data_IF_846951782566
#
_entry.id   IF_846951782566
#
_cell.length_a   1.000
_cell.length_b   1.000
_cell.length_c   1.000
_cell.angle_alpha   90.00
_cell.angle_beta   90.00
_cell.angle_gamma   90.00
#
_symmetry.space_group_name_H-M   'P 1'
#
loop_
_entity.id
_entity.type
_entity.pdbx_description
1 polymer ?
#
# COMPACT_ATOMS: atom_id res chain seq x y z
N UNK A 1 34.01 -1.75 -34.53
CA UNK A 1 33.16 -1.78 -33.24
C UNK A 1 33.15 -1.15 -32.22
N UNK A 2 31.93 -0.69 -31.77
CA UNK A 2 32.43 0.91 -31.18
C UNK A 2 31.46 -0.05 -29.53
N UNK A 3 32.04 -0.42 -28.50
CA UNK A 3 32.02 -1.22 -27.23
C UNK A 3 31.15 0.33 -26.31
N UNK A 4 31.47 1.19 -26.48
CA UNK A 4 30.22 2.82 -25.95
C UNK A 4 28.99 1.90 -26.02
N UNK A 5 28.49 1.30 -27.15
CA UNK A 5 27.23 1.56 -27.33
C UNK A 5 26.16 0.62 -26.46
N UNK A 6 27.11 -0.39 -26.26
CA UNK A 6 26.63 -1.86 -25.49
C UNK A 6 26.22 -1.69 -24.36
N UNK A 7 26.71 -0.09 -23.44
CA UNK A 7 26.96 -0.28 -22.19
C UNK A 7 25.73 0.77 -21.50
N UNK A 8 24.70 1.43 -22.88
CA UNK A 8 23.72 2.35 -23.02
C UNK A 8 22.71 0.92 -22.76
N UNK A 9 22.09 -0.13 -22.99
CA UNK A 9 21.18 -1.19 -22.91
C UNK A 9 20.97 -1.51 -21.52
N UNK A 10 22.52 -1.48 -20.84
CA UNK A 10 22.21 -1.97 -19.32
C UNK A 10 22.38 -1.16 -18.37
N UNK A 11 21.06 -0.99 -17.63
CA UNK A 11 20.31 -0.48 -16.45
C UNK A 11 19.50 1.00 -17.12
N UNK A 12 18.53 0.70 -17.16
CA UNK A 12 17.15 0.91 -17.07
C UNK A 12 17.71 0.00 -15.18
N UNK A 13 17.55 1.10 -14.05
CA UNK A 13 17.61 1.05 -13.12
C UNK A 13 16.12 0.04 -12.49
N UNK A 14 15.88 -1.26 -12.99
CA UNK A 14 15.09 -1.69 -12.47
C UNK A 14 14.37 -1.58 -10.42
N UNK A 15 13.95 -0.15 -10.47
CA UNK A 15 13.72 0.10 -9.37
C UNK A 15 12.99 -1.12 -8.88
N UNK A 16 13.87 -1.83 -7.64
CA UNK A 16 13.04 -3.14 -7.27
C UNK A 16 12.08 -3.15 -6.70
N UNK A 17 11.03 -3.59 -7.11
CA UNK A 17 9.65 -3.38 -7.18
C UNK A 17 9.19 -3.78 -6.13
N UNK A 18 8.69 -3.20 -4.95
CA UNK A 18 7.76 -3.75 -3.78
C UNK A 18 7.16 -4.94 -4.24
N UNK A 19 7.55 -6.25 -3.56
CA UNK A 19 6.82 -7.41 -3.45
C UNK A 19 5.62 -6.92 -2.79
N UNK A 20 4.33 -7.21 -2.61
CA UNK A 20 2.92 -7.30 -2.03
C UNK A 20 3.50 -8.06 -0.29
N UNK A 21 4.70 -9.08 -0.84
CA UNK A 21 5.00 -10.12 0.35
C UNK A 21 5.96 -9.31 1.21
N UNK A 22 6.99 -8.41 0.85
CA UNK A 22 7.81 -7.28 1.46
C UNK A 22 7.02 -6.66 2.50
N UNK A 23 6.18 -5.93 1.72
CA UNK A 23 5.31 -4.37 2.39
C UNK A 23 4.41 -5.42 3.26
N UNK A 24 3.82 -6.48 3.25
CA UNK A 24 2.65 -7.24 4.53
C UNK A 24 3.80 -7.62 5.91
N UNK A 25 5.35 -8.01 5.62
CA UNK A 25 6.24 -8.70 6.53
C UNK A 25 6.67 -7.37 7.04
N UNK A 26 6.99 -5.89 6.25
CA UNK A 26 7.43 -4.55 7.06
C UNK A 26 5.97 -4.40 8.09
N UNK A 27 4.61 -4.51 7.63
CA UNK A 27 3.04 -4.22 8.41
C UNK A 27 3.52 -5.11 9.86
N UNK A 28 3.38 -6.32 9.50
CA UNK A 28 3.34 -7.32 10.69
C UNK A 28 4.41 -7.08 12.06
N UNK A 29 5.34 -6.53 11.28
CA UNK A 29 6.63 -6.52 12.30
C UNK A 29 6.01 -5.21 12.80
N UNK A 30 5.93 -4.08 11.86
CA UNK A 30 5.37 -2.56 12.54
C UNK A 30 4.47 -2.65 13.45
N UNK A 31 3.22 -3.17 13.55
CA UNK A 31 2.35 -3.63 14.34
C UNK A 31 2.41 -4.31 14.99
N UNK A 32 3.17 -5.31 14.94
CA UNK A 32 3.03 -6.88 15.65
C UNK A 32 1.77 -7.75 15.18
N UNK A 33 1.34 -7.90 14.07
CA UNK A 33 0.41 -8.54 13.77
C UNK A 33 0.43 -10.25 14.37
N UNK A 34 -0.69 -10.77 14.42
CA UNK A 34 -0.84 -11.99 15.00
C UNK A 34 -1.91 -12.87 13.65
N UNK A 35 -1.68 -13.53 14.17
CA UNK A 35 -3.05 -15.14 13.16
C UNK A 35 -4.11 -14.54 13.67
N UNK A 36 -4.60 -13.67 14.41
CA UNK A 36 -6.37 -13.30 14.59
C UNK A 36 -6.53 -12.36 13.95
N UNK A 37 -5.45 -11.42 12.93
CA UNK A 37 -5.10 -10.77 11.64
C UNK A 37 -6.12 -11.51 10.55
N UNK A 38 -6.01 -12.65 10.82
CA UNK A 38 -6.46 -13.39 9.09
C UNK A 38 -7.94 -13.46 9.72
N UNK A 39 -8.48 -14.15 10.97
CA UNK A 39 -9.59 -13.86 11.13
C UNK A 39 -10.60 -12.60 10.99
N UNK A 40 -10.28 -11.81 10.88
CA UNK A 40 -10.50 -9.64 10.75
C UNK A 40 -10.74 -10.24 9.33
N UNK A 41 -9.73 -10.41 8.52
CA UNK A 41 -10.17 -10.82 7.15
C UNK A 41 -10.84 -11.64 6.29
N UNK A 42 -11.53 -12.15 7.09
CA UNK A 42 -13.13 -13.17 6.87
C UNK A 42 -14.07 -12.51 6.42
N UNK A 43 -14.08 -11.48 7.55
CA UNK A 43 -15.15 -10.87 7.92
C UNK A 43 -15.40 -9.39 6.98
N UNK A 44 -14.73 -9.46 6.18
CA UNK A 44 -14.69 -8.35 4.89
C UNK A 44 -15.94 -7.90 4.36
N UNK A 45 -16.96 -9.08 4.43
CA UNK A 45 -17.87 -8.35 4.18
C UNK A 45 -18.82 -7.20 5.46
N UNK A 46 -18.76 -7.41 6.40
CA UNK A 46 -19.14 -6.87 7.68
C UNK A 46 -17.88 -5.55 7.90
N UNK A 47 -16.97 -5.74 7.43
CA UNK A 47 -16.13 -4.44 7.30
C UNK A 47 -16.50 -3.46 6.17
N UNK A 48 -16.92 -3.75 5.07
CA UNK A 48 -17.66 -2.72 4.08
C UNK A 48 -18.92 -1.51 4.94
N UNK A 49 -19.90 -2.78 5.56
CA UNK A 49 -20.69 -1.29 6.50
C UNK A 49 -20.36 -0.70 7.31
N UNK A 50 -19.23 -1.38 8.19
CA UNK A 50 -18.43 -0.38 9.54
C UNK A 50 -17.92 0.45 8.12
N UNK A 51 -17.15 0.33 7.04
CA UNK A 51 -16.50 1.40 6.78
C UNK A 51 -17.17 2.56 5.92
N UNK A 52 -18.81 2.06 4.99
CA UNK A 52 -19.61 2.92 4.79
C UNK A 52 -20.09 4.12 6.08
N UNK A 53 -20.21 3.51 7.55
CA UNK A 53 -20.23 4.22 8.52
C UNK A 53 -18.98 4.63 9.39
N UNK A 54 -18.03 4.87 8.59
CA UNK A 54 -16.86 5.72 9.52
C UNK A 54 -16.68 6.64 9.03
N UNK A 55 -16.45 7.96 10.22
CA UNK A 55 -16.32 8.66 10.05
C UNK A 55 -14.85 9.11 9.20
N UNK A 56 -14.65 9.76 8.20
CA UNK A 56 -13.39 9.84 7.06
C UNK A 56 -12.34 10.49 7.99
N UNK A 57 -11.47 9.79 8.45
CA UNK A 57 -10.48 10.47 9.19
C UNK A 57 -9.54 10.98 8.34
N UNK A 58 -9.27 12.21 8.17
CA UNK A 58 -8.14 12.85 7.39
C UNK A 58 -6.89 12.47 7.88
N UNK A 59 -6.51 11.32 7.56
CA UNK A 59 -4.97 11.11 8.29
C UNK A 59 -3.73 11.35 7.16
N UNK A 60 -2.32 11.75 7.20
CA UNK A 60 -1.74 11.48 6.53
C UNK A 60 -1.37 9.85 5.98
N UNK A 61 -0.87 9.42 4.52
CA UNK A 61 -0.29 8.49 4.65
C UNK A 61 0.89 8.14 5.88
N UNK A 62 0.80 6.92 6.30
CA UNK A 62 1.68 6.87 7.54
C UNK A 62 3.10 5.61 6.48
N UNK A 63 4.39 6.81 6.96
CA UNK A 63 5.24 6.22 6.56
C UNK A 63 5.96 4.69 7.31
N UNK A 64 6.15 3.61 6.57
CA UNK A 64 6.84 2.54 6.85
C UNK A 64 8.19 2.13 5.46
N UNK A 65 9.09 1.64 6.45
CA UNK A 65 10.54 1.47 5.84
C UNK A 65 10.02 -0.14 5.10
N UNK A 66 10.18 -0.17 4.29
CA UNK A 66 10.10 -1.16 3.26
C UNK A 66 11.36 -2.02 3.27
N UNK A 67 12.11 -3.03 3.58
CA UNK A 67 12.87 -3.47 3.32
C UNK A 67 13.08 -4.07 1.80
N UNK A 68 14.08 -4.26 0.65
CA UNK A 68 13.86 -4.76 -0.30
C UNK A 68 14.28 -6.23 -0.24
N UNK A 69 14.71 -6.83 1.23
CA UNK A 69 15.00 -8.17 1.36
C UNK A 69 14.79 -8.28 2.93
N UNK A 70 13.70 -8.52 3.17
CA UNK A 70 12.89 -8.87 4.27
C UNK A 70 14.07 -9.77 5.51
N UNK A 71 14.73 -9.75 6.39
CA UNK A 71 14.82 -11.37 7.04
C UNK A 71 13.97 -11.04 8.33
N UNK A 72 12.82 -11.96 8.50
CA UNK A 72 11.83 -12.43 9.14
C UNK A 72 12.32 -13.66 10.18
N UNK A 73 10.71 -13.75 10.76
CA UNK A 73 10.53 -15.39 11.43
C UNK A 73 10.12 -15.79 10.29
N UNK A 74 10.44 -17.58 10.44
CA UNK A 74 9.18 -18.48 9.83
C UNK A 74 8.03 -17.86 9.96
N UNK A 75 7.44 -17.52 11.08
CA UNK A 75 6.07 -17.59 11.46
C UNK A 75 5.09 -16.49 10.92
N UNK A 76 5.99 -14.93 10.49
CA UNK A 76 5.77 -14.07 10.35
C UNK A 76 5.83 -14.25 8.68
N UNK A 77 6.43 -14.90 7.56
CA UNK A 77 6.85 -15.01 6.68
C UNK A 77 5.58 -15.55 5.96
N UNK A 78 5.29 -16.79 6.57
CA UNK A 78 4.06 -17.51 6.53
C UNK A 78 2.73 -16.90 6.65
N UNK A 79 2.28 -15.68 7.39
CA UNK A 79 0.85 -15.18 8.05
C UNK A 79 1.21 -14.25 7.14
N UNK A 80 1.93 -13.70 6.41
CA UNK A 80 2.41 -12.87 5.08
C UNK A 80 2.00 -13.51 3.64
N UNK A 81 2.10 -14.46 3.53
CA UNK A 81 2.04 -15.32 1.92
C UNK A 81 0.21 -15.67 2.71
N UNK A 82 -0.20 -15.88 3.77
CA UNK A 82 -1.39 -16.43 4.36
C UNK A 82 -2.37 -14.63 3.41
N UNK A 83 -1.83 -13.69 4.08
CA UNK A 83 -2.45 -12.51 3.90
C UNK A 83 -2.36 -12.40 2.60
N UNK A 84 -1.63 -12.34 1.59
CA UNK A 84 -1.03 -11.53 -0.09
C UNK A 84 -2.05 -12.76 -0.63
N UNK A 85 -2.31 -14.19 -0.18
CA UNK A 85 -3.29 -15.48 -1.20
C UNK A 85 -4.31 -15.07 -0.77
N UNK A 86 -4.76 -14.88 0.33
CA UNK A 86 -5.87 -14.18 0.59
C UNK A 86 -6.86 -12.79 0.35
N UNK A 87 -6.14 -11.75 -0.14
CA UNK A 87 -6.13 -10.76 -0.33
C UNK A 87 -5.79 -10.21 -1.94
N UNK A 88 -5.12 -11.27 -2.16
CA UNK A 88 -4.97 -11.55 -3.86
C UNK A 88 -5.08 -9.75 -4.90
N UNK A 89 -4.43 -9.13 -4.50
CA UNK A 89 -4.70 -7.44 -5.11
C UNK A 89 -3.62 -6.75 -5.43
N UNK A 90 -3.72 -6.04 -6.41
CA UNK A 90 -2.19 -5.32 -7.00
C UNK A 90 -2.44 -3.78 -6.30
N UNK A 91 -2.94 -3.73 -5.36
CA UNK A 91 -2.95 -2.19 -4.44
C UNK A 91 -2.64 -3.25 -3.15
N UNK A 92 -2.01 -3.70 -3.14
CA UNK A 92 -1.48 -4.91 -1.90
C UNK A 92 0.12 -4.54 -1.46
N UNK A 93 0.56 -4.08 -2.74
CA UNK A 93 2.19 -3.28 -2.32
C UNK A 93 2.00 -1.97 -1.98
N UNK A 94 0.65 -1.26 -2.22
CA UNK A 94 0.95 0.42 -1.71
C UNK A 94 0.44 0.32 -0.45
N UNK A 95 -0.19 -0.81 0.34
CA UNK A 95 0.18 -0.27 1.20
C UNK A 95 0.90 -0.13 2.33
N UNK A 96 0.25 0.48 3.65
CA UNK A 96 1.56 1.01 4.79
C UNK A 96 1.29 0.64 6.33
N UNK A 97 0.01 0.18 6.57
CA UNK A 97 -0.43 0.03 7.98
C UNK A 97 -1.67 -1.42 7.42
N UNK A 98 -1.99 -1.68 8.66
CA UNK A 98 -2.86 -2.82 8.43
C UNK A 98 -4.34 -2.64 8.39
N UNK A 99 -4.99 -1.22 8.49
CA UNK A 99 -6.09 -0.92 7.80
C UNK A 99 -5.77 -0.78 6.34
N UNK A 100 -4.98 -0.55 5.46
CA UNK A 100 -4.78 -0.23 4.14
C UNK A 100 -4.82 -1.85 3.88
N UNK A 101 -3.99 -2.79 4.28
CA UNK A 101 -4.20 -4.24 3.93
C UNK A 101 -5.97 -4.77 3.65
N UNK A 102 -6.93 -4.02 4.32
CA UNK A 102 -8.30 -4.69 4.09
C UNK A 102 -8.51 -3.36 3.44
N UNK A 103 -8.59 -2.46 3.55
CA UNK A 103 -8.83 -1.67 2.36
C UNK A 103 -8.78 -1.72 0.56
N UNK A 104 -7.45 -2.14 0.76
CA UNK A 104 -7.03 -2.51 -0.15
C UNK A 104 -7.91 -3.38 -1.30
N UNK A 105 -8.31 -4.18 -1.09
CA UNK A 105 -9.62 -5.06 -1.87
C UNK A 105 -10.40 -4.42 -2.43
N UNK A 106 -11.68 -3.77 -1.14
CA UNK A 106 -12.43 -3.23 -1.64
C UNK A 106 -12.21 -1.62 -2.57
N UNK A 107 -10.79 -1.08 -2.38
CA UNK A 107 -10.62 0.12 -3.35
C UNK A 107 -10.63 -0.44 -4.78
N UNK A 108 -9.41 -1.31 -4.38
CA UNK A 108 -9.69 -1.76 -6.29
C UNK A 108 -10.94 -2.55 -6.69
N UNK A 109 -11.93 -3.16 -6.03
CA UNK A 109 -13.24 -3.22 -6.13
C UNK A 109 -13.90 -2.17 -6.79
N UNK A 110 -13.64 -1.19 -5.98
CA UNK A 110 -14.36 0.12 -6.55
C UNK A 110 -13.87 1.28 -7.89
N UNK A 111 -13.07 0.79 -7.56
CA UNK A 111 -11.82 1.46 -8.63
C UNK A 111 -10.45 1.30 -8.80
N UNK A 112 -10.15 -0.08 -10.13
CA UNK A 112 -9.14 -0.47 -10.58
C UNK A 112 -8.37 0.48 -11.14
N UNK A 113 -8.58 1.51 -11.50
CA UNK A 113 -7.62 2.60 -12.56
C UNK A 113 -6.75 3.61 -11.68
N UNK A 114 -6.69 3.40 -10.41
CA UNK A 114 -6.14 4.13 -9.45
C UNK A 114 -4.53 4.25 -9.74
N UNK A 115 -4.23 5.74 -10.19
CA UNK A 115 -2.45 5.70 -10.20
C UNK A 115 -1.83 5.16 -9.10
N UNK A 116 -0.45 4.53 -9.78
CA UNK A 116 0.86 4.23 -8.39
C UNK A 116 1.09 5.61 -7.48
N UNK A 117 1.02 6.45 -8.40
CA UNK A 117 1.52 7.86 -7.43
C UNK A 117 0.40 7.75 -6.21
N UNK A 118 -0.77 7.85 -6.46
CA UNK A 118 -1.94 8.20 -5.80
C UNK A 118 -2.03 7.83 -4.66
N UNK A 119 -1.80 5.64 -5.03
CA UNK A 119 -1.72 4.78 -3.51
C UNK A 119 -0.55 4.96 -3.21
N UNK A 120 0.64 5.58 -3.70
CA UNK A 120 1.08 5.44 -3.17
C UNK A 120 2.14 6.91 -1.91
N UNK A 121 1.17 7.84 -1.82
CA UNK A 121 0.98 8.78 -1.25
C UNK A 121 -0.26 9.01 -1.02
N UNK A 122 -1.92 8.96 -1.30
CA UNK A 122 -2.76 8.96 -0.65
C UNK A 122 -3.05 7.46 0.43
N UNK A 123 -3.88 7.65 1.52
CA UNK A 123 -3.98 6.92 2.82
C UNK A 123 -5.48 6.30 1.53
N UNK A 124 -5.95 4.83 1.95
CA UNK A 124 -6.35 4.37 0.98
C UNK A 124 -8.02 4.40 1.56
N UNK A 125 -8.14 4.92 3.10
CA UNK A 125 -9.71 5.48 3.04
C UNK A 125 -10.20 7.08 2.46
N UNK A 126 -9.06 7.69 2.01
CA UNK A 126 -9.94 8.86 1.14
C UNK A 126 -9.71 8.65 -0.34
N UNK A 127 -8.91 7.46 -0.58
CA UNK A 127 -9.08 7.41 -1.82
C UNK A 127 -10.41 6.57 -2.41
N UNK A 128 -10.65 6.04 -1.27
CA UNK A 128 -12.63 5.12 -1.66
C UNK A 128 -13.23 6.48 -1.66
N UNK A 129 -13.32 7.75 -0.78
CA UNK A 129 -14.44 8.89 -0.49
C UNK A 129 -14.26 9.96 -1.90
N UNK A 130 -12.78 9.81 -2.33
CA UNK A 130 -12.54 10.71 -3.40
C UNK A 130 -13.54 10.81 -4.49
N UNK A 131 -14.27 9.82 -5.21
CA UNK A 131 -15.27 9.26 -5.78
C UNK A 131 -16.72 10.38 -5.60
N UNK A 132 -16.71 10.69 -4.11
CA UNK A 132 -17.95 10.65 -3.89
C UNK A 132 -18.41 12.72 -4.15
N UNK A 133 -17.22 13.58 -4.34
CA UNK A 133 -16.98 14.63 -4.83
C UNK A 133 -16.41 14.65 -6.24
N UNK A 134 -16.72 15.11 -7.45
CA UNK A 134 -16.07 15.35 -8.53
C UNK A 134 -14.54 16.10 -8.69
N UNK A 135 -13.95 16.18 -7.35
CA UNK A 135 -12.69 16.54 -7.04
C UNK A 135 -11.17 15.95 -6.84
N UNK A 136 -10.71 16.44 -7.87
CA UNK A 136 -9.36 16.01 -8.19
C UNK A 136 -8.51 15.98 -6.85
N UNK A 137 -8.06 15.34 -5.99
CA UNK A 137 -7.47 16.13 -4.50
C UNK A 137 -6.05 16.76 -5.41
N UNK A 138 -5.87 17.75 -5.64
CA UNK A 138 -4.83 18.39 -5.44
C UNK A 138 -3.99 18.56 -3.95
N UNK A 139 -3.18 17.86 -3.81
CA UNK A 139 -2.22 17.50 -2.87
C UNK A 139 -1.41 18.63 -3.44
N UNK A 140 -1.78 19.70 -2.25
CA UNK A 140 -0.58 20.97 -1.98
C UNK A 140 0.59 20.50 -1.37
N UNK A 141 1.79 20.43 -2.37
CA UNK A 141 3.04 20.16 -1.55
C UNK A 141 3.41 21.53 -0.66
N UNK A 142 3.60 21.26 0.60
CA UNK A 142 3.90 22.86 1.16
C UNK A 142 5.12 23.50 0.51
N UNK A 143 5.00 24.54 -0.50
CA UNK A 143 6.12 25.03 -1.01
C UNK A 143 7.31 25.78 0.47
N UNK A 144 8.37 25.45 0.02
CA UNK A 144 9.82 25.51 1.17
C UNK A 144 8.97 26.78 1.72
N UNK A 145 9.38 27.23 2.98
CA UNK A 145 9.23 27.90 3.69
C UNK A 145 11.10 28.80 3.54
N UNK A 146 10.85 30.20 2.76
CA UNK A 146 12.16 31.02 2.89
C UNK A 146 13.20 30.81 3.66
N UNK A 147 14.43 30.85 3.72
CA UNK A 147 15.29 31.28 4.35
C UNK A 147 16.46 31.64 3.03
N UNK A 148 17.10 32.76 2.97
CA UNK A 148 17.31 33.86 4.25
C UNK A 148 16.63 35.11 2.99
#
# INVERSE_FOLDING_TARGET
MNIIGELRKKKKRTFIEKSAINVVIAIIEAYQLNSNFLSLLDNLPDLEQKIVNHEIRLRPKPYLNIPIFPLTSRNNFRLAQKIVEKIDNPYLKYARDPEEIYLSKLLFWKNPDIRAIELENIHFELLLNSKKKGTRCIIQCPSKAGKE
#
